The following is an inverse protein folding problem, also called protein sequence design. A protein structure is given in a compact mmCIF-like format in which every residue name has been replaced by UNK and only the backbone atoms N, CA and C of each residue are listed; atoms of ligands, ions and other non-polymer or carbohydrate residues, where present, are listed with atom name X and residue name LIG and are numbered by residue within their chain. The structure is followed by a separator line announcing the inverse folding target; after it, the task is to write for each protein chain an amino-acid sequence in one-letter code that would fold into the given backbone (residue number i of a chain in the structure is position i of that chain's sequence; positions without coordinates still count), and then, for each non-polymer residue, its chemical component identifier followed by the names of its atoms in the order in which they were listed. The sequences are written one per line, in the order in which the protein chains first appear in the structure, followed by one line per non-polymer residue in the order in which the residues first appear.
data_IF_414495793423
#
_entry.id   IF_414495793423
#
_cell.length_a   1.000
_cell.length_b   1.000
_cell.length_c   1.000
_cell.angle_alpha   90.00
_cell.angle_beta   90.00
_cell.angle_gamma   90.00
#
_symmetry.space_group_name_H-M   'P 1'
#
loop_
_entity.id
_entity.type
_entity.pdbx_description
1 polymer ?
#
# COMPACT_ATOMS: atom_id res chain seq x y z
N UNK A 1 7.53 5.12 -26.09
CA UNK A 1 6.12 5.46 -25.76
C UNK A 1 6.22 5.50 -23.78
N UNK A 2 5.55 6.50 -23.07
CA UNK A 2 5.80 7.01 -21.65
C UNK A 2 4.24 6.88 -21.11
N UNK A 3 4.12 6.34 -20.26
CA UNK A 3 2.94 6.04 -19.50
C UNK A 3 2.96 7.40 -18.25
N UNK A 4 2.12 8.21 -17.55
CA UNK A 4 1.52 9.31 -16.81
C UNK A 4 1.00 8.90 -16.17
N UNK A 5 1.37 8.70 -14.51
CA UNK A 5 0.65 8.77 -13.79
C UNK A 5 0.49 9.97 -12.70
N UNK A 6 -0.72 10.35 -12.70
CA UNK A 6 -1.52 11.85 -12.20
C UNK A 6 -2.24 11.38 -11.14
N UNK A 7 -2.05 12.30 -9.77
CA UNK A 7 -2.65 12.04 -8.94
C UNK A 7 -3.11 13.63 -8.22
N UNK A 8 -4.37 13.93 -8.23
CA UNK A 8 -5.28 15.03 -7.61
C UNK A 8 -5.76 14.46 -6.17
N UNK A 9 -5.43 15.61 -5.00
CA UNK A 9 -6.32 15.64 -3.84
C UNK A 9 -6.70 17.23 -3.68
N UNK A 10 -8.30 16.83 -2.73
CA UNK A 10 -8.68 17.72 -1.87
C UNK A 10 -8.57 17.70 -0.74
N UNK A 11 -8.43 18.94 -0.46
CA UNK A 11 -8.43 18.73 1.61
C UNK A 11 -9.26 19.97 1.90
N UNK A 12 -10.22 19.55 2.40
CA UNK A 12 -11.15 20.78 3.38
C UNK A 12 -10.94 21.12 4.45
N UNK A 13 -10.90 22.38 4.08
CA UNK A 13 -10.19 23.78 4.82
C UNK A 13 -8.42 23.55 5.07
N UNK A 14 -8.37 24.32 5.98
CA UNK A 14 -6.47 24.41 5.94
C UNK A 14 -6.19 23.81 7.13
N UNK A 15 -6.90 22.99 8.00
CA UNK A 15 -6.35 22.13 9.27
C UNK A 15 -6.63 20.10 7.95
N UNK A 16 -6.76 20.27 7.14
CA UNK A 16 -7.14 18.73 7.16
C UNK A 16 -5.55 17.74 7.64
N UNK A 17 -6.06 16.84 8.80
CA UNK A 17 -5.17 16.06 8.73
C UNK A 17 -4.49 15.03 7.82
N UNK A 18 -4.44 15.50 6.57
CA UNK A 18 -3.51 14.93 5.24
C UNK A 18 -1.99 15.14 5.62
N UNK A 19 -1.00 14.18 5.50
CA UNK A 19 0.23 14.11 5.58
C UNK A 19 1.06 14.24 4.57
N UNK A 20 1.49 15.75 4.15
CA UNK A 20 2.38 16.32 3.09
C UNK A 20 2.90 16.33 3.60
N UNK A 21 4.42 15.57 2.99
CA UNK A 21 5.64 15.69 3.47
C UNK A 21 6.68 16.68 2.75
N UNK A 22 6.19 18.13 2.63
CA UNK A 22 7.16 18.84 1.32
C UNK A 22 8.48 19.10 1.79
N UNK A 23 9.39 18.28 2.92
CA UNK A 23 10.29 18.61 3.11
C UNK A 23 11.18 17.87 2.15
N UNK A 24 10.05 16.66 1.53
CA UNK A 24 10.95 16.14 0.59
C UNK A 24 11.05 16.67 -1.07
N UNK A 25 10.84 17.91 -0.64
CA UNK A 25 10.68 19.08 -1.74
C UNK A 25 8.84 18.82 -2.74
N UNK A 26 8.75 19.94 -3.53
CA UNK A 26 7.25 19.91 -3.84
C UNK A 26 7.54 19.08 -4.55
N UNK A 27 6.10 17.92 -4.91
CA UNK A 27 6.52 17.15 -6.05
C UNK A 27 5.64 17.47 -7.18
N UNK A 28 5.93 17.02 -8.72
CA UNK A 28 5.24 17.49 -9.59
C UNK A 28 4.00 16.33 -9.18
N UNK A 29 3.06 17.11 -9.79
CA UNK A 29 1.54 16.41 -9.39
C UNK A 29 1.34 15.30 -11.08
N UNK A 30 2.57 14.56 -11.28
CA UNK A 30 2.85 13.50 -12.25
C UNK A 30 3.74 12.57 -12.07
N UNK A 31 3.86 11.42 -12.26
CA UNK A 31 4.96 11.02 -12.15
C UNK A 31 5.44 9.74 -13.52
N UNK A 32 6.19 10.55 -14.27
CA UNK A 32 6.67 9.52 -15.29
C UNK A 32 6.83 8.35 -15.36
N UNK A 33 6.50 7.80 -16.32
CA UNK A 33 7.58 5.90 -15.91
C UNK A 33 7.80 5.60 -17.29
N UNK A 34 8.71 4.48 -17.57
CA UNK A 34 8.41 3.82 -18.91
C UNK A 34 6.86 3.08 -19.01
N UNK A 35 6.27 3.22 -20.21
CA UNK A 35 5.22 2.44 -20.21
C UNK A 35 5.65 0.78 -20.31
N UNK A 36 5.57 0.13 -19.22
CA UNK A 36 5.70 -1.57 -19.11
C UNK A 36 4.82 -2.00 -20.50
N UNK A 37 5.11 -1.95 -21.63
CA UNK A 37 4.99 -2.74 -22.70
C UNK A 37 5.26 -4.35 -22.43
N UNK A 38 4.37 -5.07 -23.22
CA UNK A 38 5.27 -6.50 -23.43
C UNK A 38 6.65 -6.77 -22.94
N UNK A 39 7.58 -6.02 -23.66
CA UNK A 39 8.78 -6.01 -23.78
C UNK A 39 9.74 -5.99 -22.48
N UNK A 40 9.58 -5.80 -21.57
CA UNK A 40 10.20 -5.13 -20.14
C UNK A 40 10.42 -6.07 -19.47
N UNK A 41 11.09 -7.05 -19.90
CA UNK A 41 11.40 -8.75 -19.20
C UNK A 41 12.97 -8.20 -19.10
N UNK A 42 12.83 -7.62 -17.34
CA UNK A 42 14.14 -7.49 -16.54
C UNK A 42 14.18 -8.57 -16.13
N UNK A 43 13.66 -9.02 -15.17
CA UNK A 43 13.72 -10.03 -13.88
C UNK A 43 13.12 -11.19 -13.66
N UNK A 44 12.04 -11.34 -14.13
CA UNK A 44 10.68 -12.17 -13.89
C UNK A 44 8.93 -11.83 -14.11
N UNK A 45 8.20 -13.13 -14.10
CA UNK A 45 7.19 -13.56 -14.83
C UNK A 45 6.22 -12.18 -13.90
N UNK A 46 5.01 -11.61 -15.21
CA UNK A 46 4.48 -11.12 -14.81
C UNK A 46 3.14 -11.62 -14.47
N UNK A 47 2.89 -11.16 -13.13
CA UNK A 47 1.51 -12.19 -12.86
C UNK A 47 0.26 -11.38 -13.27
N UNK A 48 0.35 -10.34 -13.74
CA UNK A 48 -0.81 -9.38 -14.38
C UNK A 48 -0.44 -8.41 -15.33
N UNK A 49 -1.04 -8.21 -16.27
CA UNK A 49 -0.78 -7.36 -17.62
C UNK A 49 -1.04 -6.10 -17.11
N UNK A 50 -1.37 -5.33 -15.97
CA UNK A 50 -1.33 -4.19 -15.70
C UNK A 50 -0.94 -3.65 -14.70
N UNK A 51 0.39 -4.17 -14.22
CA UNK A 51 1.17 -4.31 -13.12
C UNK A 51 1.67 -2.67 -13.25
N UNK A 52 1.18 -2.18 -12.30
CA UNK A 52 1.92 -0.84 -11.51
C UNK A 52 3.42 -0.70 -11.41
N UNK A 53 3.97 0.25 -11.96
CA UNK A 53 5.91 -0.10 -10.76
C UNK A 53 5.64 0.19 -9.95
N UNK A 54 6.56 -0.49 -8.93
CA UNK A 54 6.70 -0.15 -7.75
C UNK A 54 7.02 1.22 -6.96
N UNK A 55 8.24 1.69 -8.20
CA UNK A 55 9.10 3.04 -7.75
C UNK A 55 8.04 3.92 -8.22
N UNK A 56 7.02 3.92 -9.17
CA UNK A 56 6.07 5.06 -9.26
C UNK A 56 5.22 5.24 -7.42
N UNK A 57 4.94 4.18 -7.18
CA UNK A 57 4.03 4.26 -5.75
C UNK A 57 4.87 4.97 -4.55
N UNK A 58 6.00 4.24 -4.94
CA UNK A 58 6.94 4.67 -3.65
C UNK A 58 6.98 6.40 -3.06
N UNK A 59 6.92 7.18 -4.59
CA UNK A 59 6.91 8.63 -4.66
C UNK A 59 5.84 8.65 -3.71
N UNK A 60 4.47 8.63 -4.11
CA UNK A 60 3.39 8.77 -3.65
C UNK A 60 3.25 8.48 -1.82
N UNK A 61 3.49 7.10 -1.69
CA UNK A 61 3.85 6.59 -0.39
C UNK A 61 4.45 7.71 0.62
N UNK A 62 5.35 7.75 0.23
CA UNK A 62 6.75 8.83 0.91
C UNK A 62 6.05 10.41 1.19
N UNK A 63 5.32 10.64 0.09
CA UNK A 63 4.75 11.99 -0.01
C UNK A 63 3.35 12.44 1.01
N UNK A 64 2.53 11.34 0.89
CA UNK A 64 1.41 11.36 1.54
C UNK A 64 0.92 10.53 2.75
N UNK A 65 2.13 10.04 3.18
CA UNK A 65 1.86 9.22 4.48
C UNK A 65 3.58 9.23 5.12
N UNK A 66 3.42 9.26 6.60
CA UNK A 66 4.47 8.91 7.59
C UNK A 66 4.88 7.64 7.72
N UNK A 67 5.95 6.82 7.92
CA UNK A 67 6.33 5.37 8.85
C UNK A 67 5.50 5.37 9.92
N UNK A 68 5.34 4.36 9.57
CA UNK A 68 4.29 3.60 10.96
C UNK A 68 2.64 3.40 10.84
N UNK A 69 2.56 4.37 9.32
CA UNK A 69 0.89 4.71 9.32
C UNK A 69 0.72 3.64 8.52
N UNK A 70 -0.88 3.44 8.07
CA UNK A 70 -1.43 2.14 7.46
C UNK A 70 -2.22 2.72 6.32
N UNK A 71 -1.69 1.99 5.25
CA UNK A 71 -1.82 2.45 3.88
C UNK A 71 -3.23 1.52 3.71
N UNK A 72 -4.59 1.61 2.73
CA UNK A 72 -5.63 0.70 2.84
C UNK A 72 -5.45 0.97 1.33
N UNK A 73 -5.75 -0.41 0.37
CA UNK A 73 -5.47 -0.47 -0.71
C UNK A 73 -6.70 -2.18 -1.11
N UNK A 74 -7.92 -0.83 -1.38
CA UNK A 74 -9.18 -2.25 -1.28
C UNK A 74 -9.48 -2.66 -2.92
N UNK A 75 -8.32 -2.83 -3.72
CA UNK A 75 -8.16 -3.21 -5.41
C UNK A 75 -6.94 -3.51 -5.39
N UNK A 76 -5.82 -4.42 -4.24
CA UNK A 76 -4.60 -4.22 -4.97
C UNK A 76 -4.38 -5.09 -5.46
N UNK A 77 -4.87 -5.96 -6.50
CA UNK A 77 -4.60 -6.73 -7.56
C UNK A 77 -3.24 -7.43 -7.26
N UNK A 78 -2.09 -6.94 -7.91
CA UNK A 78 -1.02 -8.03 -7.78
C UNK A 78 -0.02 -7.44 -6.78
N UNK A 79 -0.48 -6.50 -5.96
CA UNK A 79 0.17 -5.94 -4.73
C UNK A 79 1.33 -5.16 -4.80
N UNK A 80 1.19 -3.78 -6.00
CA UNK A 80 2.18 -3.16 -6.21
C UNK A 80 2.30 -2.13 -5.03
N UNK A 81 1.17 -1.48 -4.66
CA UNK A 81 1.27 -0.58 -3.38
C UNK A 81 1.75 -1.51 -1.99
N UNK A 82 1.12 -2.66 -1.95
CA UNK A 82 1.33 -3.81 -0.59
C UNK A 82 2.88 -3.64 -0.21
N UNK A 83 3.51 -3.81 -1.77
CA UNK A 83 4.85 -3.95 -1.75
C UNK A 83 5.95 -2.53 -1.89
N UNK A 84 5.40 -1.87 -2.69
CA UNK A 84 5.98 -0.24 -2.24
C UNK A 84 5.85 0.07 -0.71
N UNK A 85 4.38 -0.14 0.38
CA UNK A 85 4.13 0.37 1.45
C UNK A 85 5.22 -0.29 2.30
N UNK A 86 5.30 -1.49 2.34
CA UNK A 86 6.25 -2.73 2.86
C UNK A 86 8.04 -1.89 2.82
N UNK A 87 8.34 -1.38 1.41
CA UNK A 87 9.94 -0.81 1.73
C UNK A 87 10.01 0.35 1.95
N UNK A 88 8.62 1.15 1.87
CA UNK A 88 8.53 2.47 2.68
C UNK A 88 8.07 2.10 4.16
N UNK A 89 8.33 1.26 5.08
CA UNK A 89 7.85 0.81 6.08
C UNK A 89 6.93 1.75 6.82
N UNK A 90 5.53 1.07 5.88
CA UNK A 90 3.86 1.65 6.28
C UNK A 90 3.67 0.38 6.44
N UNK A 91 2.58 0.13 7.40
CA UNK A 91 1.77 -0.49 7.36
C UNK A 91 0.93 -0.67 6.10
N UNK A 92 -0.39 -1.92 6.14
CA UNK A 92 -1.13 -1.97 4.50
C UNK A 92 -1.78 -2.82 5.09
N UNK A 93 -3.23 -2.60 4.22
CA UNK A 93 -4.15 -3.88 4.16
C UNK A 93 -4.37 -3.79 2.59
N UNK A 94 -4.28 -4.57 2.06
CA UNK A 94 -4.60 -4.55 0.70
C UNK A 94 -5.95 -5.87 0.26
N UNK A 95 -6.92 -5.57 -0.17
CA UNK A 95 -7.99 -6.30 -0.55
C UNK A 95 -8.11 -6.73 -1.84
N UNK A 96 -8.18 -7.63 -2.40
CA UNK A 96 -8.45 -8.54 -3.71
C UNK A 96 -9.51 -9.36 -3.63
N UNK A 97 -10.47 -9.16 -4.75
CA UNK A 97 -11.99 -10.22 -4.86
C UNK A 97 -11.48 -11.33 -5.46
N UNK A 98 -10.65 -11.33 -6.76
CA UNK A 98 -10.27 -12.21 -7.38
C UNK A 98 -9.16 -13.16 -6.79
N UNK A 99 -9.29 -14.55 -6.03
CA UNK A 99 -8.65 -15.20 -5.67
C UNK A 99 -7.19 -15.46 -6.56
N UNK A 100 -7.46 -15.68 -7.29
CA UNK A 100 -5.59 -15.31 -8.54
C UNK A 100 -5.14 -14.18 -8.01
N UNK A 101 -5.49 -13.11 -8.04
CA UNK A 101 -4.41 -11.67 -7.75
C UNK A 101 -4.19 -11.73 -6.32
N UNK A 102 -4.84 -12.35 -5.38
CA UNK A 102 -4.45 -12.39 -4.22
C UNK A 102 -3.60 -13.17 -3.88
N UNK A 103 -3.75 -14.37 -4.67
CA UNK A 103 -2.50 -15.53 -4.84
C UNK A 103 -1.21 -14.80 -5.31
N UNK A 104 -1.26 -14.21 -6.16
CA UNK A 104 -0.16 -13.32 -6.68
C UNK A 104 0.24 -12.43 -6.05
N UNK A 105 -0.43 -11.57 -5.28
CA UNK A 105 -0.17 -10.83 -4.45
C UNK A 105 1.07 -10.75 -3.18
N UNK A 106 0.10 -12.04 -2.77
CA UNK A 106 0.87 -12.82 -1.72
C UNK A 106 2.56 -13.66 -2.14
N UNK A 107 2.05 -14.15 -2.97
CA UNK A 107 3.71 -14.61 -3.80
C UNK A 107 5.06 -13.70 -4.02
N UNK A 108 4.34 -12.43 -4.01
CA UNK A 108 4.99 -10.75 -4.30
C UNK A 108 5.22 -10.45 -3.21
N UNK A 109 4.75 -10.37 -2.16
CA UNK A 109 5.03 -10.07 -1.18
C UNK A 109 6.55 -10.77 0.03
N UNK A 110 5.66 -11.83 -0.53
CA UNK A 110 6.69 -13.01 0.23
C UNK A 110 8.32 -12.99 -0.40
N UNK A 111 8.17 -12.96 -1.74
CA UNK A 111 9.46 -12.79 -2.07
C UNK A 111 10.32 -11.09 -1.53
N UNK A 112 9.80 -10.09 -1.39
CA UNK A 112 10.12 -8.54 -1.36
C UNK A 112 10.51 -8.64 0.49
N UNK A 113 9.10 -9.64 1.35
CA UNK A 113 9.44 -9.40 2.63
C UNK A 113 10.22 -10.47 3.43
N UNK A 114 10.43 -11.59 2.50
CA UNK A 114 10.63 -12.65 3.21
C UNK A 114 9.64 -13.71 4.31
N UNK A 115 10.33 -14.66 5.44
CA UNK A 115 9.21 -15.04 6.45
C UNK A 115 8.75 -13.77 7.44
N UNK A 116 9.20 -12.46 7.31
CA UNK A 116 8.65 -11.93 8.83
C UNK A 116 7.53 -11.35 8.78
N UNK A 117 6.80 -11.68 7.59
CA UNK A 117 5.10 -10.70 7.09
C UNK A 117 4.32 -11.45 7.89
N UNK A 118 3.49 -10.82 8.91
CA UNK A 118 2.20 -11.77 9.51
C UNK A 118 0.68 -11.38 8.98
N UNK A 119 0.16 -12.27 8.22
CA UNK A 119 -0.77 -12.20 7.57
C UNK A 119 -2.18 -12.71 8.05
N UNK A 120 -2.90 -11.88 7.75
CA UNK A 120 -4.49 -12.28 8.85
C UNK A 120 -5.64 -12.18 7.47
N UNK A 121 -5.72 -14.12 7.03
CA UNK A 121 -6.81 -13.44 6.62
C UNK A 121 -8.35 -13.62 7.15
N UNK A 122 -9.24 -12.55 6.67
CA UNK A 122 -10.38 -12.44 6.92
C UNK A 122 -11.24 -13.85 6.22
N UNK A 123 -11.37 -14.82 7.20
CA UNK A 123 -12.15 -16.25 7.19
C UNK A 123 -13.81 -15.18 7.11
N UNK A 124 -14.00 -15.66 5.36
CA UNK A 124 -15.76 -14.92 5.42
C UNK A 124 -16.26 -16.42 5.99
N UNK A 125 -16.61 -16.19 7.43
CA UNK A 125 -17.73 -17.36 7.91
C UNK A 125 -18.55 -16.60 8.24
N UNK A 126 -20.00 -17.45 7.86
CA UNK A 126 -21.14 -16.99 8.41
C UNK A 126 -21.23 -16.83 10.01
N UNK A 127 -21.70 -16.17 10.50
CA UNK A 127 -23.19 -15.74 10.92
C UNK A 127 -22.84 -14.06 12.13
N UNK A 128 -24.00 -13.11 11.31
CA UNK A 128 -24.00 -12.37 12.36
C UNK A 128 -24.62 -12.97 13.85
N UNK A 129 -23.77 -13.04 14.85
CA UNK A 129 -24.15 -13.21 15.91
C UNK A 129 -22.72 -11.95 16.76
N UNK A 130 -23.33 -11.32 17.90
CA UNK A 130 -23.03 -10.87 18.84
C UNK A 130 -21.94 -11.05 19.41
N UNK A 131 -21.24 -10.35 19.45
CA UNK A 131 -19.80 -10.47 20.78
C UNK A 131 -18.79 -9.60 20.31
N UNK A 132 -18.14 -7.72 20.66
CA UNK A 132 -17.99 -7.31 20.53
C UNK A 132 -16.40 -7.89 20.99
N UNK A 133 -15.23 -7.49 20.27
CA UNK A 133 -13.81 -6.50 21.51
C UNK A 133 -13.17 -5.72 20.32
N UNK A 134 -13.18 -4.63 20.58
CA UNK A 134 -11.55 -4.42 21.57
C UNK A 134 -10.63 -3.88 20.82
N UNK A 135 -10.55 -3.01 20.72
CA UNK A 135 -9.77 -2.11 20.17
C UNK A 135 -8.19 -2.32 20.83
N UNK A 136 -7.47 -3.43 20.57
CA UNK A 136 -5.80 -3.61 21.35
C UNK A 136 -5.60 -2.03 21.85
N UNK A 137 -5.98 -1.36 22.66
CA UNK A 137 -4.82 0.28 23.02
C UNK A 137 -3.30 -0.48 23.60
N UNK A 138 -2.66 -0.23 23.68
CA UNK A 138 -1.21 -0.14 23.62
C UNK A 138 -1.09 0.53 25.07
N UNK A 139 -1.25 0.42 26.45
CA UNK A 139 -1.09 0.88 27.69
C UNK A 139 0.45 1.07 27.86
N UNK A 140 0.77 2.50 28.06
CA UNK A 140 2.51 2.30 28.29
C UNK A 140 1.84 3.55 29.32
N UNK A 141 1.68 3.18 30.56
CA UNK A 141 2.10 4.04 32.15
C UNK A 141 3.46 4.58 32.02
N UNK A 142 3.89 5.44 32.63
CA UNK A 142 4.71 6.40 33.55
C UNK A 142 4.17 7.44 33.63
N UNK A 143 3.30 7.85 34.86
CA UNK A 143 4.04 8.42 36.05
C UNK A 143 4.19 9.99 36.23
N UNK A 144 3.19 10.78 37.00
CA UNK A 144 3.46 12.29 37.54
C UNK A 144 4.60 12.51 37.60
N UNK A 145 5.52 13.61 37.30
CA UNK A 145 5.53 14.79 38.22
C UNK A 145 5.92 15.64 37.32
#
# INVERSE_FOLDING_TARGET
MVALEQAVWFTKGTKSGATFNYQLGQQANYVKHSIVGRATKANGERIHPTQKPIGVMKVWIRYLTNENELIVDPFCGSGTICVAAWECHRNFIGIENKRQYAKAARKRLKQFAGKRLRWSFGKQNKTCSSRKPGYARGLTGHSTR
#
